data_IF_007755512557
#
_entry.id   IF_007755512557
#
_cell.length_a   1.000
_cell.length_b   1.000
_cell.length_c   1.000
_cell.angle_alpha   90.00
_cell.angle_beta   90.00
_cell.angle_gamma   90.00
#
_symmetry.space_group_name_H-M   'P 1'
#
loop_
_entity.id
_entity.type
_entity.pdbx_description
1 polymer ?
#
# COMPACT_ATOMS: atom_id res chain seq x y z
N UNK A 1 -23.83 -25.97 50.88
CA UNK A 1 -22.98 -24.94 49.44
C UNK A 1 -24.13 -24.62 48.59
N UNK A 2 -24.35 -23.54 48.84
CA UNK A 2 -25.59 -22.84 47.78
C UNK A 2 -24.62 -22.73 46.53
N UNK A 3 -25.85 -22.77 45.92
CA UNK A 3 -25.69 -22.83 43.95
C UNK A 3 -25.91 -21.15 43.25
N UNK A 4 -24.51 -20.74 42.88
CA UNK A 4 -24.25 -19.52 42.54
C UNK A 4 -24.65 -19.43 40.86
N UNK A 5 -25.72 -19.16 40.50
CA UNK A 5 -26.39 -18.41 39.60
C UNK A 5 -25.56 -17.68 38.68
N UNK A 6 -24.44 -17.78 37.96
CA UNK A 6 -23.66 -16.56 37.17
C UNK A 6 -24.85 -16.27 35.94
N UNK A 7 -25.59 -14.75 36.45
CA UNK A 7 -26.19 -14.30 35.35
C UNK A 7 -24.99 -13.97 34.59
N UNK A 8 -25.09 -14.37 33.24
CA UNK A 8 -24.41 -13.74 31.88
C UNK A 8 -25.05 -12.55 31.67
N UNK A 9 -24.52 -11.40 31.77
CA UNK A 9 -24.93 -10.40 31.67
C UNK A 9 -24.25 -10.22 29.95
N UNK A 10 -25.22 -10.50 29.09
CA UNK A 10 -25.18 -10.44 27.83
C UNK A 10 -24.95 -9.08 27.70
N UNK A 11 -24.24 -8.14 27.14
CA UNK A 11 -24.36 -6.66 26.90
C UNK A 11 -24.36 -6.98 25.43
N UNK A 12 -25.93 -6.94 24.55
CA UNK A 12 -25.97 -6.65 23.60
C UNK A 12 -25.50 -5.18 23.05
N UNK A 13 -24.49 -5.38 22.74
CA UNK A 13 -23.55 -4.40 21.95
C UNK A 13 -24.75 -4.48 20.59
N UNK A 14 -25.13 -2.83 20.58
CA UNK A 14 -26.54 -2.76 19.67
C UNK A 14 -25.61 -2.74 18.21
N UNK A 15 -25.67 -3.40 17.83
CA UNK A 15 -24.68 -3.63 16.21
C UNK A 15 -25.35 -2.79 14.97
N UNK A 16 -24.47 -1.88 15.10
CA UNK A 16 -24.59 -0.99 13.85
C UNK A 16 -25.31 -1.49 12.38
N UNK A 17 -26.35 -1.50 12.11
CA UNK A 17 -26.51 -1.72 10.63
C UNK A 17 -26.47 -0.10 10.09
N UNK A 18 -26.06 -0.11 8.66
CA UNK A 18 -26.40 0.66 7.72
C UNK A 18 -26.99 -0.03 6.83
N UNK A 19 -27.93 0.86 5.79
CA UNK A 19 -28.69 0.93 4.99
C UNK A 19 -28.29 1.42 3.52
N UNK A 20 -28.12 0.41 2.95
CA UNK A 20 -27.50 1.04 1.00
C UNK A 20 -28.54 0.43 0.28
N UNK A 21 -28.62 1.62 -1.07
CA UNK A 21 -29.73 0.87 -1.66
C UNK A 21 -29.43 -0.05 -2.57
N UNK A 22 -28.31 -0.83 -2.19
CA UNK A 22 -28.09 -2.66 -2.14
C UNK A 22 -28.90 -3.35 -1.50
N UNK A 23 -28.83 -3.23 -0.29
CA UNK A 23 -29.10 -4.14 0.82
C UNK A 23 -28.21 -3.48 2.10
N UNK A 24 -28.80 -3.94 3.36
CA UNK A 24 -28.45 -3.80 4.94
C UNK A 24 -26.74 -4.32 5.17
N UNK A 25 -26.26 -3.32 5.63
CA UNK A 25 -25.09 -4.34 6.66
C UNK A 25 -24.82 -3.57 7.97
N UNK A 26 -24.39 -5.03 8.76
CA UNK A 26 -24.43 -5.04 10.12
C UNK A 26 -22.71 -4.48 10.93
N UNK A 27 -22.02 -3.72 10.91
CA UNK A 27 -20.91 -3.50 11.68
C UNK A 27 -20.67 -3.21 12.83
N UNK A 28 -20.24 -2.69 13.45
CA UNK A 28 -19.96 -2.81 15.08
C UNK A 28 -19.04 -1.82 15.32
N UNK A 29 -19.02 -1.08 16.52
CA UNK A 29 -17.97 -0.17 17.02
C UNK A 29 -16.85 0.01 17.54
N UNK A 30 -15.96 0.32 17.73
CA UNK A 30 -14.64 0.96 18.22
C UNK A 30 -14.29 1.89 18.90
N UNK A 31 -13.68 2.14 19.87
CA UNK A 31 -13.18 3.55 20.38
C UNK A 31 -11.91 3.12 19.96
N UNK A 32 -11.75 4.28 20.02
CA UNK A 32 -10.01 5.06 19.18
C UNK A 32 -9.26 5.27 20.21
N UNK A 33 -7.99 4.94 19.89
CA UNK A 33 -6.83 5.20 21.03
C UNK A 33 -7.23 6.97 22.05
N UNK A 34 -7.65 7.89 21.10
CA UNK A 34 -7.83 9.19 21.60
C UNK A 34 -9.69 9.41 21.98
N UNK A 35 -9.95 8.42 21.83
CA UNK A 35 -11.61 8.39 22.89
C UNK A 35 -12.61 8.64 21.92
N UNK A 36 -12.38 8.43 20.27
CA UNK A 36 -13.69 8.71 19.55
C UNK A 36 -13.86 7.60 19.09
N UNK A 37 -15.51 7.40 19.12
CA UNK A 37 -15.97 6.20 18.30
C UNK A 37 -16.32 6.29 17.31
N UNK A 38 -15.83 5.08 16.69
CA UNK A 38 -15.71 5.02 15.42
C UNK A 38 -16.98 3.71 14.73
N UNK A 39 -17.72 3.65 14.24
CA UNK A 39 -18.14 2.61 13.48
C UNK A 39 -17.68 2.30 12.12
N UNK A 40 -17.06 0.79 12.21
CA UNK A 40 -16.52 -0.33 11.30
C UNK A 40 -17.45 -0.74 10.88
N UNK A 41 -17.63 -1.20 9.15
CA UNK A 41 -18.53 -1.91 8.42
C UNK A 41 -17.45 -2.62 7.65
N UNK A 42 -17.07 -3.77 7.58
CA UNK A 42 -16.11 -4.42 6.75
C UNK A 42 -17.21 -5.42 5.19
N UNK A 43 -16.54 -5.45 4.64
CA UNK A 43 -16.67 -6.78 3.89
C UNK A 43 -18.07 -6.33 3.05
N UNK A 44 -18.35 -4.84 2.47
CA UNK A 44 -19.29 -4.51 1.47
C UNK A 44 -19.37 -4.68 0.19
N UNK A 45 -20.51 -6.00 -0.58
CA UNK A 45 -19.96 -5.96 -2.13
C UNK A 45 -20.32 -4.01 -3.01
N UNK A 46 -19.26 -4.11 -3.62
CA UNK A 46 -19.47 -2.87 -4.67
C UNK A 46 -19.77 -3.44 -6.12
N UNK A 47 -19.74 -4.48 -5.98
CA UNK A 47 -19.65 -5.27 -7.59
C UNK A 47 -20.51 -6.49 -7.29
N UNK A 48 -20.89 -7.03 -8.73
CA UNK A 48 -21.71 -8.30 -8.86
C UNK A 48 -20.40 -9.07 -8.56
N UNK A 49 -19.87 -10.67 -7.46
CA UNK A 49 -19.70 -11.63 -7.84
C UNK A 49 -18.53 -11.57 -9.37
N UNK A 50 -16.84 -11.63 -9.21
CA UNK A 50 -16.49 -11.88 -10.56
C UNK A 50 -16.72 -13.27 -11.30
N UNK A 51 -17.51 -14.55 -10.99
CA UNK A 51 -17.77 -15.67 -11.10
C UNK A 51 -18.20 -16.17 -12.37
N UNK A 52 -18.08 -17.81 -12.68
CA UNK A 52 -18.56 -17.90 -13.93
C UNK A 52 -18.66 -17.06 -15.08
N UNK A 53 -19.32 -16.72 -15.83
CA UNK A 53 -19.65 -15.91 -16.72
C UNK A 53 -19.38 -14.17 -16.77
N UNK A 54 -19.42 -13.99 -15.28
CA UNK A 54 -18.17 -12.89 -15.33
C UNK A 54 -16.93 -12.80 -14.95
N UNK A 55 -16.09 -13.87 -15.25
CA UNK A 55 -14.84 -14.43 -14.63
C UNK A 55 -14.09 -13.53 -16.03
N UNK A 56 -13.49 -12.54 -16.06
CA UNK A 56 -12.74 -11.71 -16.70
C UNK A 56 -13.33 -10.51 -17.45
N UNK A 57 -14.27 -10.31 -16.98
CA UNK A 57 -15.86 -9.36 -17.58
C UNK A 57 -15.67 -8.35 -16.61
N UNK A 58 -15.70 -6.89 -17.48
CA UNK A 58 -15.83 -5.99 -16.16
C UNK A 58 -16.38 -6.03 -15.41
N UNK A 59 -16.53 -5.19 -13.93
CA UNK A 59 -16.99 -5.24 -12.96
C UNK A 59 -19.00 -4.88 -13.37
N UNK A 60 -19.57 -6.19 -12.83
CA UNK A 60 -21.22 -5.75 -13.88
C UNK A 60 -21.82 -4.94 -11.92
N UNK A 61 -22.85 -4.54 -12.05
CA UNK A 61 -23.86 -4.01 -10.78
C UNK A 61 -24.07 -4.93 -10.09
N UNK A 62 -23.77 -4.59 -8.56
CA UNK A 62 -24.27 -4.63 -7.24
C UNK A 62 -25.49 -5.48 -7.14
N UNK A 63 -25.26 -7.08 -6.82
CA UNK A 63 -26.59 -7.49 -6.72
C UNK A 63 -27.52 -7.42 -5.62
N UNK A 64 -28.74 -7.16 -5.66
CA UNK A 64 -29.19 -6.11 -4.00
C UNK A 64 -29.81 -7.48 -3.55
N UNK A 65 -29.11 -7.52 -2.38
CA UNK A 65 -29.84 -8.51 -1.23
C UNK A 65 -30.73 -7.76 -0.18
N UNK A 66 -31.66 -8.97 0.44
CA UNK A 66 -32.36 -8.95 1.42
C UNK A 66 -31.92 -9.14 2.67
N UNK A 67 -31.48 -9.92 2.91
CA UNK A 67 -30.54 -10.16 4.42
C UNK A 67 -29.84 -9.40 4.87
N UNK A 68 -29.54 -8.97 6.51
CA UNK A 68 -28.67 -8.38 6.84
C UNK A 68 -26.96 -9.00 6.58
N UNK A 69 -26.27 -8.56 6.00
CA UNK A 69 -25.40 -8.77 5.68
C UNK A 69 -24.28 -8.69 6.50
N UNK A 70 -23.20 -9.85 6.71
CA UNK A 70 -22.18 -9.59 8.45
C UNK A 70 -21.05 -8.93 7.86
N UNK A 71 -20.57 -7.50 8.26
CA UNK A 71 -19.86 -6.71 8.11
C UNK A 71 -19.08 -6.87 9.18
N UNK A 72 -19.34 -7.37 9.86
CA UNK A 72 -18.07 -7.58 11.36
C UNK A 72 -16.60 -7.83 10.94
N UNK A 73 -16.92 -9.11 9.99
CA UNK A 73 -15.33 -9.75 9.18
C UNK A 73 -14.98 -9.45 8.33
N UNK A 74 -13.74 -8.93 7.88
CA UNK A 74 -13.29 -9.07 6.21
C UNK A 74 -13.82 -10.00 5.44
N UNK A 75 -14.03 -9.06 3.86
CA UNK A 75 -14.20 -10.30 2.56
C UNK A 75 -13.38 -10.72 2.25
N UNK A 76 -13.37 -11.95 1.27
CA UNK A 76 -12.28 -12.53 0.72
C UNK A 76 -11.15 -11.75 0.58
N UNK A 77 -9.96 -11.93 0.53
CA UNK A 77 -8.98 -11.69 -0.64
C UNK A 77 -9.08 -12.28 -2.09
N UNK A 78 -8.78 -11.34 -3.11
CA UNK A 78 -8.83 -11.75 -4.85
C UNK A 78 -7.48 -12.43 -4.81
N UNK A 79 -7.63 -13.77 -5.14
CA UNK A 79 -6.61 -14.17 -6.04
C UNK A 79 -5.55 -13.62 -6.32
N UNK A 80 -4.47 -14.01 -5.42
CA UNK A 80 -3.10 -13.51 -5.98
C UNK A 80 -2.27 -14.33 -6.95
N UNK A 81 -1.17 -13.58 -8.07
CA UNK A 81 -0.64 -14.58 -9.02
C UNK A 81 0.22 -15.63 -8.40
N UNK A 82 0.37 -15.42 -7.18
CA UNK A 82 0.99 -16.46 -6.83
C UNK A 82 0.54 -17.25 -5.02
N UNK A 83 0.47 -18.42 -5.12
CA UNK A 83 0.00 -19.16 -4.17
C UNK A 83 0.59 -18.46 -3.05
N UNK A 84 1.95 -18.75 -2.14
CA UNK A 84 2.63 -17.99 -1.58
C UNK A 84 2.31 -16.56 -1.02
N UNK A 85 1.71 -15.72 -2.00
CA UNK A 85 1.14 -14.48 -1.70
C UNK A 85 0.21 -14.18 -0.99
N UNK A 86 -0.85 -15.27 -0.79
CA UNK A 86 -2.41 -15.15 -0.56
C UNK A 86 -1.80 -14.95 0.88
N UNK A 87 -2.70 -14.02 1.44
CA UNK A 87 -3.03 -13.62 2.87
C UNK A 87 -4.47 -13.74 3.65
N UNK A 88 -4.46 -13.51 4.71
CA UNK A 88 -6.30 -13.67 4.85
C UNK A 88 -6.67 -12.62 4.89
N UNK A 89 -8.08 -12.94 4.90
CA UNK A 89 -9.30 -14.23 4.70
C UNK A 89 -8.77 -14.76 3.44
N UNK A 90 -8.97 -15.69 3.57
CA UNK A 90 -8.30 -16.82 2.24
C UNK A 90 -8.93 -16.53 0.86
N UNK A 91 -8.10 -16.31 0.10
CA UNK A 91 -8.37 -16.18 -1.00
C UNK A 91 -9.74 -16.43 -2.20
N UNK A 92 -10.72 -15.51 -2.67
CA UNK A 92 -11.81 -16.24 -3.82
C UNK A 92 -12.11 -15.21 -4.71
N UNK A 93 -12.90 -15.93 -5.71
CA UNK A 93 -13.47 -15.03 -6.39
C UNK A 93 -14.48 -13.96 -6.60
N UNK A 94 -14.96 -14.40 -5.12
CA UNK A 94 -16.16 -13.61 -5.16
C UNK A 94 -15.50 -12.17 -3.81
N UNK A 95 -14.61 -11.70 -4.18
CA UNK A 95 -13.59 -10.58 -3.69
C UNK A 95 -14.12 -9.08 -4.04
N UNK A 96 -14.90 -9.06 -4.25
CA UNK A 96 -15.08 -7.34 -4.82
C UNK A 96 -15.57 -6.63 -3.92
N UNK A 97 -15.10 -6.23 -2.84
CA UNK A 97 -15.82 -5.70 -1.47
C UNK A 97 -14.86 -4.66 -1.72
N UNK A 98 -15.31 -3.65 -0.65
CA UNK A 98 -15.09 -2.63 0.10
C UNK A 98 -15.47 -2.58 1.39
N UNK A 99 -14.72 -1.92 2.48
CA UNK A 99 -14.52 -1.48 3.96
C UNK A 99 -14.57 0.28 4.24
N UNK A 100 -15.92 0.45 5.11
CA UNK A 100 -15.98 1.39 5.86
C UNK A 100 -15.68 1.86 7.10
N UNK A 101 -15.27 3.05 7.60
CA UNK A 101 -14.70 3.03 8.92
C UNK A 101 -14.68 4.95 8.74
N UNK A 102 -16.12 5.18 9.49
CA UNK A 102 -16.67 6.26 9.94
C UNK A 102 -17.17 6.71 11.17
N UNK A 103 -16.62 8.23 11.55
CA UNK A 103 -16.61 8.85 12.48
C UNK A 103 -18.36 8.31 13.26
N UNK A 104 -18.74 7.58 14.35
CA UNK A 104 -19.70 7.66 14.98
C UNK A 104 -20.74 8.82 15.66
N UNK A 105 -21.34 9.57 14.74
CA UNK A 105 -21.59 10.71 14.74
C UNK A 105 -22.72 11.68 13.44
N UNK A 106 -23.78 11.82 13.83
CA UNK A 106 -23.94 12.84 12.43
C UNK A 106 -23.32 13.54 11.67
N UNK A 107 -23.18 13.29 10.72
CA UNK A 107 -23.03 14.09 9.36
C UNK A 107 -23.00 15.44 9.57
N UNK A 108 -21.92 16.39 9.41
CA UNK A 108 -22.34 17.94 8.89
C UNK A 108 -23.42 18.23 7.29
N UNK A 109 -23.66 19.31 7.38
CA UNK A 109 -24.66 19.55 6.14
C UNK A 109 -23.66 19.29 4.63
N UNK A 110 -22.21 19.35 4.67
CA UNK A 110 -21.78 19.05 3.83
C UNK A 110 -21.12 17.40 3.76
N UNK A 111 -21.29 16.45 4.68
CA UNK A 111 -20.90 15.67 4.64
C UNK A 111 -19.32 15.10 5.27
N UNK A 112 -18.40 14.45 5.70
CA UNK A 112 -17.52 14.37 5.96
C UNK A 112 -16.36 14.06 4.79
N UNK A 113 -15.45 14.40 4.68
CA UNK A 113 -14.44 13.77 3.51
C UNK A 113 -13.74 12.45 3.50
N UNK A 114 -13.40 11.90 2.47
CA UNK A 114 -13.18 10.68 2.65
C UNK A 114 -11.95 10.03 1.87
N UNK A 115 -11.46 9.69 2.60
CA UNK A 115 -10.01 8.56 2.18
C UNK A 115 -10.72 7.64 1.63
N UNK A 116 -10.41 7.55 0.47
CA UNK A 116 -10.62 6.14 -0.50
C UNK A 116 -8.89 5.28 -0.68
N UNK A 117 -9.02 4.36 0.40
CA UNK A 117 -6.91 3.29 -0.58
C UNK A 117 -7.85 2.47 -1.11
N UNK A 118 -6.88 2.55 -1.94
CA UNK A 118 -6.42 0.87 -3.25
C UNK A 118 -5.37 0.93 -2.52
N UNK A 119 -5.07 -0.71 -2.39
CA UNK A 119 -3.96 -1.39 -1.80
C UNK A 119 -2.72 -1.50 -3.09
N UNK A 120 -1.62 -2.02 -2.68
CA UNK A 120 -0.57 -1.82 -3.58
C UNK A 120 -0.56 -3.28 -4.05
N UNK A 121 0.84 -3.52 -4.37
CA UNK A 121 0.98 -4.84 -5.15
C UNK A 121 0.97 -5.24 -6.38
N UNK A 122 1.69 -4.49 -7.35
CA UNK A 122 2.00 -3.91 -8.34
C UNK A 122 0.76 -4.53 -9.53
N UNK A 123 -0.01 -5.02 -9.17
CA UNK A 123 -1.82 -5.48 -9.71
C UNK A 123 -1.30 -6.71 -9.73
N UNK A 124 -0.57 -7.45 -8.56
CA UNK A 124 -0.11 -9.19 -9.04
C UNK A 124 -0.92 -9.75 -7.06
N UNK A 125 -0.63 -8.59 -6.41
CA UNK A 125 -0.65 -9.35 -4.99
C UNK A 125 -1.17 -8.01 -4.15
N UNK A 126 -1.71 -8.47 -2.95
CA UNK A 126 -1.71 -7.53 -2.17
C UNK A 126 -3.11 -7.72 -1.52
N UNK A 127 -3.83 -7.19 -0.23
CA UNK A 127 -5.53 -6.89 -0.13
C UNK A 127 -5.23 -5.98 1.25
N UNK A 128 -6.76 -5.35 0.72
CA UNK A 128 -7.29 -4.12 1.67
C UNK A 128 -7.11 -4.77 3.43
N UNK A 129 -7.48 -5.76 3.96
CA UNK A 129 -7.02 -6.50 4.89
C UNK A 129 -5.93 -6.54 5.57
N UNK A 130 -4.82 -6.15 4.80
CA UNK A 130 -3.68 -5.70 5.63
C UNK A 130 -3.13 -4.73 6.14
N UNK A 131 -3.85 -4.16 6.01
CA UNK A 131 -4.20 -2.32 6.63
C UNK A 131 -4.89 -2.70 8.10
N UNK A 132 -5.40 -3.71 7.64
CA UNK A 132 -6.84 -4.19 8.75
C UNK A 132 -7.44 -2.45 9.15
N UNK A 133 -8.88 -2.27 10.12
CA UNK A 133 -9.19 -0.72 10.31
C UNK A 133 -8.80 0.05 11.47
N UNK A 134 -8.56 -0.81 13.28
CA UNK A 134 -7.88 -0.01 13.85
C UNK A 134 -7.17 1.25 13.60
N UNK A 135 -5.59 0.85 12.89
CA UNK A 135 -4.47 2.30 12.40
C UNK A 135 -5.11 3.12 11.58
N UNK A 136 -6.20 3.18 10.53
CA UNK A 136 -7.09 3.91 10.04
C UNK A 136 -8.27 4.88 11.12
N UNK A 137 -8.55 3.86 12.03
CA UNK A 137 -9.54 4.66 12.94
C UNK A 137 -9.25 5.41 13.90
N UNK A 138 -8.00 5.00 14.47
CA UNK A 138 -7.18 6.29 15.07
C UNK A 138 -6.30 7.11 14.67
N UNK A 139 -5.83 6.79 13.40
CA UNK A 139 -5.41 8.04 12.75
C UNK A 139 -6.35 9.27 12.32
N UNK A 140 -7.22 8.75 11.17
CA UNK A 140 -8.41 9.63 10.75
C UNK A 140 -9.84 9.88 11.31
N UNK A 141 -10.03 8.69 12.34
CA UNK A 141 -11.94 9.41 12.78
C UNK A 141 -11.69 10.48 13.69
N UNK A 142 -10.41 10.87 14.72
CA UNK A 142 -10.52 11.91 15.10
C UNK A 142 -10.87 13.06 14.88
N UNK A 143 -10.36 13.20 13.20
CA UNK A 143 -10.16 14.43 12.60
C UNK A 143 -11.71 14.39 11.61
N UNK A 144 -12.54 13.46 11.92
CA UNK A 144 -13.82 13.46 10.93
C UNK A 144 -13.52 12.65 9.23
N UNK A 145 -12.54 12.47 9.22
CA UNK A 145 -12.40 11.69 8.15
C UNK A 145 -12.98 10.29 7.99
N UNK A 146 -13.31 9.93 7.04
CA UNK A 146 -14.33 8.41 6.96
C UNK A 146 -13.28 8.63 5.98
N UNK A 147 -12.65 6.82 6.48
CA UNK A 147 -11.73 5.42 5.36
C UNK A 147 -12.63 4.78 4.64
N UNK A 148 -12.02 4.33 3.28
CA UNK A 148 -12.81 3.42 2.51
C UNK A 148 -11.43 2.51 2.17
N UNK A 149 -11.47 1.48 2.29
CA UNK A 149 -10.48 0.55 1.61
C UNK A 149 -11.22 -0.69 0.61
N UNK A 150 -10.36 -0.78 -0.20
CA UNK A 150 -11.33 -1.66 -1.88
C UNK A 150 -10.43 -2.77 -1.97
N UNK A 151 -10.71 -4.08 -2.10
CA UNK A 151 -10.60 -5.12 -2.75
C UNK A 151 -10.55 -4.88 -4.38
N UNK A 152 -9.45 -5.08 -5.10
CA UNK A 152 -9.94 -5.39 -6.87
C UNK A 152 -9.17 -6.43 -6.95
N UNK A 153 -9.87 -6.99 -8.02
CA UNK A 153 -8.90 -8.51 -8.49
C UNK A 153 -7.67 -8.38 -9.08
N UNK A 154 -6.50 -9.31 -8.61
CA UNK A 154 -4.84 -9.03 -9.30
C UNK A 154 -4.73 -10.16 -9.78
N UNK A 155 -3.37 -10.44 -10.35
CA UNK A 155 -2.65 -11.58 -11.11
C UNK A 155 -3.54 -11.50 -12.55
N UNK A 156 -3.83 -12.59 -12.60
CA UNK A 156 -3.84 -13.01 -13.95
C UNK A 156 -5.55 -12.31 -14.94
N UNK A 157 -6.20 -11.51 -13.22
CA UNK A 157 -7.48 -10.95 -13.63
C UNK A 157 -7.66 -10.21 -13.77
N UNK A 158 -5.83 -9.16 -13.89
CA UNK A 158 -6.22 -7.38 -14.25
C UNK A 158 -5.05 -7.48 -15.30
N UNK A 159 -4.57 -8.82 -16.13
CA UNK A 159 -3.91 -8.62 -16.64
C UNK A 159 -3.42 -8.31 -18.07
N UNK A 160 -3.15 -7.20 -18.57
CA UNK A 160 -3.20 -6.93 -19.82
C UNK A 160 -1.98 -5.58 -19.85
N UNK A 161 -1.27 -5.78 -19.06
CA UNK A 161 0.29 -4.82 -19.37
C UNK A 161 1.39 -5.96 -19.30
N UNK A 162 1.61 -5.99 -20.92
CA UNK A 162 2.90 -6.91 -21.18
C UNK A 162 4.63 -6.72 -20.61
N UNK A 163 4.64 -5.69 -20.14
CA UNK A 163 5.92 -4.98 -19.48
C UNK A 163 6.03 -5.56 -18.25
N UNK A 164 4.73 -6.01 -17.02
CA UNK A 164 5.08 -6.66 -16.14
C UNK A 164 5.71 -7.73 -16.26
N UNK A 165 4.56 -8.47 -16.94
CA UNK A 165 4.74 -10.37 -17.37
C UNK A 165 6.49 -10.13 -17.47
N UNK A 166 6.90 -9.06 -18.13
CA UNK A 166 8.59 -9.59 -18.47
C UNK A 166 9.34 -9.01 -17.11
N UNK A 167 8.62 -8.66 -16.72
CA UNK A 167 9.89 -8.30 -15.22
C UNK A 167 9.45 -8.91 -14.16
N UNK A 168 8.29 -9.44 -14.10
CA UNK A 168 7.73 -10.26 -12.31
C UNK A 168 8.24 -11.33 -11.68
N UNK A 169 8.96 -12.12 -13.04
CA UNK A 169 9.91 -13.52 -12.75
C UNK A 169 11.69 -13.09 -12.60
N UNK A 170 11.63 -11.46 -11.92
CA UNK A 170 13.23 -11.41 -11.85
C UNK A 170 13.25 -10.03 -10.99
N UNK A 171 11.69 -9.66 -10.49
CA UNK A 171 11.84 -8.86 -9.23
C UNK A 171 12.72 -8.59 -8.62
N UNK A 172 12.21 -10.49 -7.32
CA UNK A 172 13.01 -10.99 -6.56
C UNK A 172 14.58 -10.86 -6.41
N UNK A 173 15.12 -10.57 -7.96
CA UNK A 173 16.23 -11.51 -8.57
C UNK A 173 17.42 -9.72 -8.20
N UNK A 174 16.41 -8.38 -7.95
CA UNK A 174 17.08 -6.90 -7.88
C UNK A 174 17.99 -7.32 -6.29
N UNK A 175 17.74 -8.08 -5.36
CA UNK A 175 18.21 -8.38 -4.11
C UNK A 175 19.53 -8.64 -4.28
N UNK A 176 20.24 -8.30 -4.06
CA UNK A 176 21.98 -8.33 -3.60
C UNK A 176 22.22 -9.11 -2.40
N UNK A 177 22.54 -10.18 -1.87
CA UNK A 177 22.43 -10.58 -0.89
C UNK A 177 24.03 -10.00 -0.53
N UNK A 178 24.02 -10.29 0.76
CA UNK A 178 25.39 -9.52 1.61
C UNK A 178 27.07 -10.47 1.39
N UNK A 179 26.44 -11.83 1.03
CA UNK A 179 27.87 -12.35 0.98
C UNK A 179 28.10 -11.88 -0.63
N UNK A 180 27.78 -11.38 -1.37
CA UNK A 180 27.89 -11.05 -2.94
C UNK A 180 28.63 -9.49 -2.77
N UNK A 181 28.16 -8.19 -1.40
CA UNK A 181 28.54 -7.01 -1.19
C UNK A 181 30.20 -6.32 -1.71
N UNK A 182 30.77 -7.17 -1.77
CA UNK A 182 32.63 -7.27 -1.50
C UNK A 182 33.03 -7.31 -3.08
N UNK A 183 31.54 -7.95 -3.79
CA UNK A 183 31.94 -8.52 -5.40
C UNK A 183 31.37 -7.33 -6.73
N UNK A 184 30.95 -6.30 -5.61
CA UNK A 184 30.13 -5.00 -7.01
C UNK A 184 31.42 -3.74 -6.62
N UNK A 185 31.73 -3.90 -7.94
CA UNK A 185 32.41 -2.75 -8.43
C UNK A 185 32.62 -2.07 -9.75
N UNK A 186 33.15 -0.83 -10.31
CA UNK A 186 32.34 -0.46 -11.40
C UNK A 186 31.84 -1.12 -12.62
N UNK A 187 32.94 -2.00 -12.81
CA UNK A 187 32.91 -3.11 -14.28
C UNK A 187 31.44 -4.10 -13.69
N UNK A 188 31.32 -4.12 -12.96
CA UNK A 188 30.13 -5.01 -12.51
C UNK A 188 28.90 -4.32 -12.37
N UNK A 189 29.07 -2.83 -11.96
CA UNK A 189 27.52 -2.23 -12.19
C UNK A 189 27.51 -1.84 -13.33
N UNK A 190 28.37 -1.58 -14.09
CA UNK A 190 28.14 -1.25 -15.75
C UNK A 190 27.60 -2.32 -16.28
N UNK A 191 28.16 -3.70 -16.07
CA UNK A 191 27.85 -5.03 -16.25
C UNK A 191 25.98 -4.91 -16.54
N UNK A 192 25.35 -4.56 -14.86
CA UNK A 192 24.11 -4.34 -14.81
C UNK A 192 23.60 -3.66 -15.30
N UNK A 193 24.24 -1.96 -15.43
CA UNK A 193 23.42 -1.18 -16.04
C UNK A 193 23.33 -1.88 -17.73
N UNK A 194 24.05 -2.29 -18.54
CA UNK A 194 24.52 -2.90 -19.75
C UNK A 194 22.90 -3.65 -20.50
N UNK A 195 22.76 -4.42 -18.89
CA UNK A 195 22.12 -5.57 -18.85
C UNK A 195 20.50 -5.09 -18.68
N UNK A 196 19.88 -4.07 -17.95
CA UNK A 196 18.75 -3.42 -17.71
C UNK A 196 18.49 -2.15 -18.23
N UNK A 197 19.22 -1.60 -18.77
CA UNK A 197 19.07 -0.50 -20.25
C UNK A 197 19.07 -1.35 -21.83
N UNK A 198 17.62 -1.93 -22.12
CA UNK A 198 17.95 -2.31 -23.31
C UNK A 198 17.60 -2.20 -24.38
N UNK A 199 18.69 -2.63 -25.57
CA UNK A 199 19.06 -2.02 -26.39
C UNK A 199 17.48 -1.43 -27.94
N UNK A 200 17.02 -2.65 -27.44
CA UNK A 200 15.53 -2.66 -28.26
C UNK A 200 14.48 -1.83 -27.75
N UNK A 201 14.86 -0.77 -26.51
CA UNK A 201 14.15 0.98 -25.93
C UNK A 201 14.79 2.33 -27.10
N UNK A 202 15.67 1.90 -27.55
CA UNK A 202 16.94 2.88 -27.33
C UNK A 202 17.33 2.66 -29.17
N UNK A 203 16.97 1.86 -30.22
CA UNK A 203 17.61 1.58 -31.29
C UNK A 203 18.76 2.21 -31.25
N UNK A 204 19.13 2.95 -32.32
CA UNK A 204 20.17 3.92 -32.22
C UNK A 204 20.97 4.84 -31.67
N UNK A 205 19.74 5.01 -30.48
CA UNK A 205 20.33 5.83 -29.41
C UNK A 205 21.16 5.31 -28.46
N UNK A 206 21.50 3.94 -28.58
CA UNK A 206 21.75 3.04 -27.13
C UNK A 206 23.10 3.31 -26.54
N UNK A 207 24.00 3.50 -27.46
CA UNK A 207 25.13 3.85 -27.32
C UNK A 207 25.76 5.15 -26.35
N UNK A 208 24.75 6.28 -26.64
CA UNK A 208 24.48 7.51 -26.30
C UNK A 208 24.01 7.33 -24.77
N UNK A 209 22.78 7.12 -24.81
CA UNK A 209 21.83 6.49 -23.74
C UNK A 209 22.63 6.01 -22.48
N UNK A 210 23.60 4.56 -22.83
CA UNK A 210 24.32 3.90 -22.24
C UNK A 210 25.01 4.81 -21.46
N UNK A 211 26.33 5.84 -22.14
CA UNK A 211 26.95 6.59 -21.90
C UNK A 211 26.62 7.79 -20.59
N UNK A 212 25.73 8.36 -21.43
CA UNK A 212 24.42 9.11 -19.65
C UNK A 212 24.88 8.31 -19.18
N UNK A 213 23.94 7.35 -18.94
CA UNK A 213 23.40 6.83 -17.83
C UNK A 213 24.88 6.16 -16.97
N UNK A 214 25.94 5.72 -17.46
CA UNK A 214 26.84 5.15 -17.03
C UNK A 214 27.78 6.37 -15.61
N UNK A 215 27.31 7.83 -16.80
CA UNK A 215 28.35 8.89 -16.91
C UNK A 215 27.36 9.26 -15.14
N UNK A 216 26.47 9.04 -15.55
CA UNK A 216 25.23 10.10 -14.15
C UNK A 216 25.23 8.89 -12.66
N UNK A 217 25.34 7.47 -12.78
CA UNK A 217 25.30 6.76 -11.84
C UNK A 217 26.85 5.75 -11.65
N UNK A 218 27.66 5.64 -12.69
CA UNK A 218 28.92 5.11 -12.27
C UNK A 218 30.01 5.99 -11.76
N UNK A 219 30.21 7.08 -12.91
CA UNK A 219 30.93 8.18 -12.94
C UNK A 219 31.13 9.16 -11.74
N UNK A 220 30.86 9.19 -10.84
CA UNK A 220 30.68 10.17 -9.89
C UNK A 220 31.89 10.87 -9.12
N UNK A 221 32.82 11.57 -8.81
CA UNK A 221 34.10 11.89 -8.38
C UNK A 221 33.20 11.51 -6.61
N UNK A 222 33.35 10.35 -5.98
CA UNK A 222 33.07 9.79 -4.76
C UNK A 222 34.03 8.84 -4.80
N UNK A 223 33.97 8.29 -3.35
CA UNK A 223 34.89 7.28 -2.92
C UNK A 223 34.73 5.52 -3.56
N UNK A 224 35.64 4.72 -4.24
CA UNK A 224 36.09 4.15 -4.78
C UNK A 224 35.52 2.24 -3.69
N UNK A 225 34.41 1.88 -3.37
CA UNK A 225 33.98 0.94 -2.61
C UNK A 225 32.84 -0.05 -3.49
N UNK A 226 32.47 -0.93 -2.54
CA UNK A 226 31.09 -1.37 -3.35
C UNK A 226 30.41 -1.39 -2.38
N UNK A 227 30.79 -0.16 -1.43
CA UNK A 227 29.30 -0.10 -1.06
C UNK A 227 28.43 1.69 -1.90
N UNK A 228 29.54 2.09 -2.44
CA UNK A 228 29.42 3.37 -3.22
C UNK A 228 28.50 2.90 -4.31
N UNK A 229 29.02 1.56 -5.07
CA UNK A 229 28.38 1.04 -6.31
C UNK A 229 26.77 0.57 -5.97
N UNK A 230 26.89 -0.20 -4.51
CA UNK A 230 25.18 -0.76 -4.58
C UNK A 230 24.92 0.34 -4.01
N UNK A 231 25.09 1.28 -3.62
CA UNK A 231 24.25 2.46 -3.35
C UNK A 231 24.19 3.14 -4.85
N UNK A 232 24.34 3.08 -5.38
CA UNK A 232 24.88 3.50 -7.12
C UNK A 232 23.55 2.56 -7.85
N UNK A 233 23.76 1.37 -6.99
CA UNK A 233 22.19 0.40 -7.93
C UNK A 233 21.40 0.59 -7.30
N UNK A 234 20.94 0.92 -6.09
CA UNK A 234 19.84 1.42 -5.17
C UNK A 234 18.82 2.74 -6.08
N UNK A 235 19.96 3.59 -6.25
CA UNK A 235 19.57 4.70 -6.77
C UNK A 235 19.27 4.53 -8.14
N UNK A 236 19.96 3.40 -9.12
CA UNK A 236 19.41 3.96 -10.40
C UNK A 236 18.22 2.94 -10.48
N UNK A 237 17.90 1.92 -9.46
CA UNK A 237 16.78 0.96 -9.54
C UNK A 237 15.38 1.84 -9.12
N UNK A 238 15.42 2.78 -7.69
CA UNK A 238 14.56 3.82 -7.62
C UNK A 238 14.02 4.53 -8.31
N UNK A 239 14.93 5.26 -9.24
CA UNK A 239 14.81 6.16 -10.31
C UNK A 239 13.92 5.36 -11.53
N UNK A 240 14.65 4.46 -12.01
CA UNK A 240 13.69 3.50 -13.05
C UNK A 240 12.06 3.01 -12.66
N UNK A 241 12.14 2.48 -11.62
CA UNK A 241 11.22 1.86 -11.78
C UNK A 241 9.93 2.75 -10.73
N UNK A 242 10.18 3.93 -9.98
CA UNK A 242 9.48 5.27 -9.27
C UNK A 242 9.82 6.38 -9.20
N UNK A 243 10.98 6.67 -8.99
CA UNK A 243 10.75 8.23 -8.78
C UNK A 243 10.69 9.14 -10.26
N UNK A 244 11.37 9.00 -11.30
CA UNK A 244 11.25 9.08 -12.63
C UNK A 244 10.26 9.50 -13.21
N UNK A 245 9.07 8.05 -13.16
CA UNK A 245 8.10 8.09 -13.82
C UNK A 245 6.71 8.82 -12.47
N UNK A 246 6.80 9.25 -11.19
CA UNK A 246 6.48 9.81 -10.31
C UNK A 246 6.43 11.21 -10.62
N UNK A 247 7.92 11.71 -11.43
CA UNK A 247 8.46 13.51 -11.04
C UNK A 247 7.97 13.59 -12.48
N UNK A 248 7.75 12.56 -13.53
CA UNK A 248 7.28 13.07 -14.68
C UNK A 248 5.53 12.88 -15.30
N UNK A 249 4.91 12.40 -14.25
CA UNK A 249 3.63 12.49 -13.80
C UNK A 249 2.79 13.33 -12.73
N UNK A 250 3.96 14.36 -12.17
CA UNK A 250 3.69 15.43 -11.12
C UNK A 250 3.70 16.65 -12.31
N UNK A 251 5.19 16.73 -12.93
CA UNK A 251 5.60 17.86 -14.16
C UNK A 251 4.33 18.30 -14.89
N UNK A 252 3.75 16.57 -15.73
CA UNK A 252 2.86 16.73 -16.44
C UNK A 252 1.60 17.07 -16.16
N UNK A 253 0.62 16.58 -14.99
CA UNK A 253 -0.16 17.53 -13.93
C UNK A 253 -0.13 19.03 -14.36
N UNK A 254 1.00 19.10 -13.73
CA UNK A 254 1.18 20.80 -13.15
C UNK A 254 0.93 21.61 -14.67
N UNK A 255 1.73 21.16 -15.34
CA UNK A 255 2.00 21.45 -16.85
C UNK A 255 0.31 21.61 -17.61
N UNK A 256 -0.63 20.62 -16.98
CA UNK A 256 -2.10 20.92 -17.19
C UNK A 256 -2.65 21.55 -16.53
N UNK A 257 -2.44 22.03 -15.75
CA UNK A 257 -2.45 23.45 -14.56
C UNK A 257 -3.13 22.99 -13.38
N UNK A 258 -2.79 21.82 -12.81
CA UNK A 258 -3.38 21.23 -11.54
C UNK A 258 -2.60 21.45 -10.53
N UNK A 259 -3.07 21.50 -9.52
CA UNK A 259 -2.53 22.28 -8.30
C UNK A 259 -1.58 20.96 -7.23
N UNK A 260 -0.49 20.72 -7.46
CA UNK A 260 0.35 19.54 -7.33
C UNK A 260 0.99 19.58 -6.18
N UNK A 261 1.40 18.74 -5.04
CA UNK A 261 1.81 18.72 -3.62
C UNK A 261 2.76 17.42 -3.60
N UNK A 262 4.31 17.64 -3.69
CA UNK A 262 5.03 16.29 -3.64
C UNK A 262 5.31 16.42 -2.64
N UNK A 263 5.57 14.95 -2.08
CA UNK A 263 6.68 14.75 -1.02
C UNK A 263 7.80 13.68 -1.35
N UNK A 264 8.98 13.63 -0.33
CA UNK A 264 9.83 12.37 0.09
C UNK A 264 10.24 12.04 1.01
N UNK A 265 9.35 10.69 1.18
CA UNK A 265 10.01 10.01 2.70
C UNK A 265 11.07 9.05 2.64
N UNK A 266 11.96 10.30 3.16
CA UNK A 266 13.49 9.72 3.31
C UNK A 266 13.66 9.32 5.40
N UNK A 267 12.75 9.28 6.02
CA UNK A 267 12.90 8.84 7.01
C UNK A 267 12.41 7.17 6.94
N UNK A 268 13.59 6.73 8.18
CA UNK A 268 13.37 5.39 8.88
C UNK A 268 14.10 5.13 9.74
N UNK A 269 13.53 3.90 10.59
CA UNK A 269 13.98 3.48 11.48
C UNK A 269 14.67 2.56 11.10
N UNK A 270 15.41 2.66 12.57
CA UNK A 270 17.07 1.69 12.01
C UNK A 270 17.07 0.03 11.88
N UNK A 271 15.72 -0.07 12.70
CA UNK A 271 15.46 -1.41 13.59
C UNK A 271 15.01 -2.39 12.05
N UNK A 272 14.90 -2.16 10.84
CA UNK A 272 14.24 -2.71 9.61
C UNK A 272 15.21 -2.73 8.95
N UNK A 273 16.61 -3.06 9.43
CA UNK A 273 17.66 -3.26 8.42
C UNK A 273 18.64 -4.05 9.67
N UNK A 274 19.02 -4.86 8.81
CA UNK A 274 19.94 -6.13 9.91
C UNK A 274 21.37 -5.42 9.80
N UNK A 275 21.79 -5.78 10.84
CA UNK A 275 23.01 -5.42 11.24
C UNK A 275 24.55 -5.22 10.66
N UNK A 276 24.33 -6.67 9.47
CA UNK A 276 25.38 -6.80 8.57
C UNK A 276 25.06 -5.53 7.57
N UNK A 277 24.33 -4.99 7.45
CA UNK A 277 24.03 -4.26 6.06
C UNK A 277 24.84 -2.96 6.20
N UNK A 278 25.62 -2.61 5.86
CA UNK A 278 26.69 -1.20 5.91
C UNK A 278 25.61 0.02 6.31
N UNK A 279 25.94 1.26 7.01
CA UNK A 279 24.78 2.27 7.34
C UNK A 279 24.83 2.85 5.89
N UNK A 280 26.19 3.18 5.40
CA UNK A 280 25.26 3.75 3.35
C UNK A 280 24.58 3.24 2.79
N UNK A 281 24.24 2.02 2.85
CA UNK A 281 23.19 1.46 2.21
C UNK A 281 22.06 1.00 2.87
N UNK A 282 21.53 1.85 4.25
CA UNK A 282 20.35 1.23 5.13
C UNK A 282 19.92 2.97 3.88
N UNK A 283 18.39 2.79 4.49
CA UNK A 283 17.39 3.96 3.83
C UNK A 283 15.97 4.15 3.74
N UNK A 284 15.24 4.86 3.45
CA UNK A 284 13.96 4.36 3.18
C UNK A 284 13.69 3.44 2.17
N UNK A 285 13.69 1.95 2.59
CA UNK A 285 12.81 1.38 1.27
C UNK A 285 11.49 1.67 0.98
N UNK A 286 10.97 0.77 -0.04
CA UNK A 286 9.48 1.46 -0.79
C UNK A 286 9.18 0.61 0.37
N UNK A 287 7.46 0.56 0.51
CA UNK A 287 6.74 0.54 1.43
C UNK A 287 7.06 1.31 3.22
N UNK A 288 8.23 1.51 2.93
CA UNK A 288 8.29 1.92 4.74
C UNK A 288 7.94 3.31 5.24
N UNK A 289 6.89 3.84 4.66
CA UNK A 289 6.03 5.29 4.88
C UNK A 289 4.89 4.17 5.87
N UNK A 290 4.79 2.87 5.95
CA UNK A 290 3.16 2.49 6.47
C UNK A 290 3.08 2.27 7.73
N UNK A 291 4.15 2.36 8.38
CA UNK A 291 3.89 2.60 10.01
C UNK A 291 3.16 3.36 10.33
N UNK A 292 3.80 5.09 9.43
CA UNK A 292 3.21 6.14 9.78
C UNK A 292 1.79 6.56 9.17
N UNK A 293 1.62 5.97 8.14
CA UNK A 293 0.32 6.15 7.27
C UNK A 293 -0.71 5.18 8.45
N UNK A 294 -0.86 4.00 8.10
CA UNK A 294 -1.45 3.09 8.64
C UNK A 294 -1.33 2.39 9.93
N UNK A 295 0.05 2.47 10.78
CA UNK A 295 0.50 1.82 11.44
C UNK A 295 0.73 0.46 11.45
N UNK A 296 0.83 -0.08 9.74
CA UNK A 296 1.57 -1.44 9.18
C UNK A 296 2.76 -1.41 9.55
N UNK A 297 3.35 -2.50 9.95
CA UNK A 297 5.32 -2.47 10.27
C UNK A 297 5.17 -3.88 9.01
N UNK A 298 5.34 -4.00 8.16
CA UNK A 298 5.56 -4.71 7.21
C UNK A 298 7.01 -4.82 6.89
N UNK A 299 7.87 -4.14 7.04
CA UNK A 299 9.74 -4.77 6.99
C UNK A 299 10.30 -4.28 7.87
N UNK A 300 9.55 -4.98 9.08
CA UNK A 300 10.14 -4.57 10.57
C UNK A 300 9.53 -4.23 11.46
N UNK A 301 9.59 -5.04 12.69
CA UNK A 301 8.84 -4.60 14.42
C UNK A 301 9.81 -3.38 15.08
N UNK A 302 9.00 -2.50 15.43
CA UNK A 302 10.11 -1.25 16.00
C UNK A 302 8.72 -0.51 16.94
N UNK A 303 9.30 0.02 17.98
CA UNK A 303 8.44 1.08 18.74
C UNK A 303 8.49 1.72 18.16
N UNK A 304 6.94 2.48 18.22
CA UNK A 304 6.41 4.35 18.07
C UNK A 304 7.04 5.02 19.19
N UNK A 305 8.52 5.12 19.63
CA UNK A 305 8.69 5.86 20.27
C UNK A 305 8.64 7.78 19.85
N UNK A 306 8.61 8.70 20.95
CA UNK A 306 8.61 10.02 20.84
C UNK A 306 9.08 10.81 19.19
N UNK A 307 10.23 10.31 18.86
CA UNK A 307 10.38 10.80 17.36
C UNK A 307 9.63 10.37 16.41
N UNK A 308 9.16 9.18 16.32
CA UNK A 308 8.76 8.42 15.50
C UNK A 308 7.33 8.60 14.90
N UNK A 309 6.60 9.19 16.47
CA UNK A 309 5.24 9.25 16.60
C UNK A 309 5.34 11.39 15.72
N UNK A 310 6.52 11.80 15.98
CA UNK A 310 6.41 13.11 15.45
C UNK A 310 6.43 13.30 13.75
N UNK A 311 7.45 12.05 13.62
CA UNK A 311 7.02 11.92 11.95
C UNK A 311 5.99 11.14 11.55
N UNK A 312 5.12 10.48 12.24
CA UNK A 312 4.15 10.01 11.74
C UNK A 312 2.68 11.10 11.70
N UNK A 313 2.92 11.87 13.20
CA UNK A 313 2.09 12.91 13.51
C UNK A 313 1.91 13.66 12.26
N UNK A 314 3.20 14.28 11.44
CA UNK A 314 3.37 15.63 10.14
C UNK A 314 2.58 14.64 8.83
N UNK A 315 2.86 13.56 8.51
CA UNK A 315 2.79 13.02 7.36
C UNK A 315 1.14 12.31 7.47
N UNK A 316 0.63 12.25 9.14
CA UNK A 316 -0.84 11.97 9.19
C UNK A 316 -1.18 13.13 8.91
N UNK A 317 -0.84 14.43 9.21
CA UNK A 317 -1.88 15.73 9.35
C UNK A 317 -1.73 16.43 7.59
N UNK A 318 -0.59 15.97 7.04
CA UNK A 318 -0.56 16.00 5.78
C UNK A 318 -1.91 15.34 4.40
N UNK A 319 -1.97 14.04 5.06
CA UNK A 319 -2.96 13.52 4.26
C UNK A 319 -4.39 13.94 5.12
N UNK A 320 -4.68 14.40 6.56
CA UNK A 320 -5.82 14.38 6.80
C UNK A 320 -6.22 16.06 6.36
N UNK A 321 -5.13 17.05 5.99
CA UNK A 321 -5.59 18.25 5.65
C UNK A 321 -6.06 18.66 4.05
N UNK A 322 -5.16 17.40 3.56
CA UNK A 322 -5.14 17.48 2.15
C UNK A 322 -6.86 16.95 1.73
N UNK A 323 -7.01 16.19 2.56
CA UNK A 323 -8.02 15.31 1.99
C UNK A 323 -9.79 16.29 2.62
N UNK A 324 -9.08 17.32 3.32
CA UNK A 324 -10.52 18.16 3.43
C UNK A 324 -10.36 19.87 3.36
N UNK A 325 -9.09 19.79 2.93
CA UNK A 325 -9.27 21.45 2.06
C UNK A 325 -7.99 21.57 0.52
N UNK A 326 -7.56 20.10 0.10
CA UNK A 326 -6.78 20.39 -1.16
C UNK A 326 -5.37 21.05 -0.61
#
# INVERSE_FOLDING_TARGET
MPLLLLLCVVASAKSQIINLEPGSVQGFTITTRSGYDAEVFLNIPYAAPPIGELRFEKPAATIPWKETRNGTVFGATCHPHARPAAVLPPPDEDCLTLNIIRPKKEAPSGGYPILLWVHGGGYEIGAASIYGYQGFANIYIPHDVIVVTIQYRVGVYELMIAAIKALSPYIHKFGVKPEDFEKWNRNRFIEFLKRVVLERFYEDQFEDAIEDVITRYADRDEEDGYEFYLDRYTEFISDTFFNVAAVDGILARRDAGWNMYAYSFDHYNDAIWADNVPKRLRGSPHVNEYPYIFEVFALGNYNMDEKERVVAEIIQQSFISFAKTG
#
